data_IF_124658813619
#
_entry.id   IF_124658813619
#
_cell.length_a   1.000
_cell.length_b   1.000
_cell.length_c   1.000
_cell.angle_alpha   90.00
_cell.angle_beta   90.00
_cell.angle_gamma   90.00
#
_symmetry.space_group_name_H-M   'P 1'
#
loop_
_entity.id
_entity.type
_entity.pdbx_description
1 polymer ?
#
# COMPACT_ATOMS: atom_id res chain seq x y z
N UNK A 1 -11.22 -1.91 9.84
CA UNK A 1 -11.93 -2.96 10.32
C UNK A 1 -13.48 -3.23 9.71
N UNK A 2 -13.16 -4.10 8.57
CA UNK A 2 -14.11 -4.13 7.33
C UNK A 2 -14.98 -5.42 7.91
N UNK A 3 -15.00 -5.90 9.10
CA UNK A 3 -15.83 -7.21 9.35
C UNK A 3 -16.68 -6.50 10.33
N UNK A 4 -16.64 -5.03 10.83
CA UNK A 4 -18.00 -4.50 11.68
C UNK A 4 -18.73 -3.91 10.85
N UNK A 5 -20.10 -3.89 11.64
CA UNK A 5 -21.26 -3.13 11.28
C UNK A 5 -20.97 -2.03 11.18
N UNK A 6 -21.44 -1.12 10.53
CA UNK A 6 -21.10 0.36 10.06
C UNK A 6 -21.81 1.46 10.96
N UNK A 7 -22.18 0.84 12.15
CA UNK A 7 -22.70 1.86 13.13
C UNK A 7 -21.41 1.56 14.30
N UNK A 8 -20.69 0.55 14.17
CA UNK A 8 -19.66 0.38 15.33
C UNK A 8 -18.27 0.85 14.38
N UNK A 9 -17.72 0.23 13.42
CA UNK A 9 -16.63 0.25 12.64
C UNK A 9 -15.73 1.54 13.12
N UNK A 10 -16.56 2.64 12.94
CA UNK A 10 -15.96 4.05 13.16
C UNK A 10 -15.58 4.86 14.75
N UNK A 11 -16.20 3.42 15.46
CA UNK A 11 -15.77 3.98 16.95
C UNK A 11 -13.99 3.93 17.16
N UNK A 12 -13.42 5.31 17.90
CA UNK A 12 -11.74 5.15 18.13
C UNK A 12 -11.45 3.77 19.02
N UNK A 13 -12.46 3.30 19.88
CA UNK A 13 -12.45 1.67 20.28
C UNK A 13 -11.84 0.42 19.00
N UNK A 14 -12.32 0.84 18.05
CA UNK A 14 -12.32 -0.39 16.51
C UNK A 14 -11.32 0.65 15.71
N UNK A 15 -11.00 1.61 15.86
CA UNK A 15 -9.80 2.15 14.47
C UNK A 15 -8.37 2.25 15.10
N UNK A 16 -7.38 1.66 14.98
CA UNK A 16 -5.71 2.08 14.94
C UNK A 16 -5.63 3.57 14.16
N UNK A 17 -5.12 4.58 14.99
CA UNK A 17 -4.75 5.69 14.87
C UNK A 17 -3.83 6.09 14.84
N UNK A 18 -2.82 6.42 13.81
CA UNK A 18 -1.51 6.87 14.50
C UNK A 18 -1.23 8.35 13.92
N UNK A 19 -0.64 9.14 14.52
CA UNK A 19 -0.25 11.00 14.19
C UNK A 19 0.92 10.78 13.81
N UNK A 20 1.21 11.52 12.51
CA UNK A 20 2.10 11.58 11.62
C UNK A 20 2.43 13.10 12.31
N UNK A 21 3.54 13.47 12.96
CA UNK A 21 3.98 15.14 13.45
C UNK A 21 4.33 15.60 12.01
N UNK A 22 3.40 16.77 11.68
CA UNK A 22 3.78 17.67 10.42
C UNK A 22 5.32 18.61 11.06
N UNK A 23 5.85 19.24 10.46
CA UNK A 23 5.58 20.10 9.07
C UNK A 23 5.26 19.62 8.04
N UNK A 24 6.39 18.38 8.00
CA UNK A 24 6.98 17.87 6.54
C UNK A 24 6.30 16.33 6.78
N UNK A 25 6.30 15.79 5.03
CA UNK A 25 5.58 14.39 5.36
C UNK A 25 7.27 13.37 5.86
N UNK A 26 6.80 12.18 5.68
CA UNK A 26 8.18 11.49 6.42
C UNK A 26 8.94 11.23 5.10
N UNK A 27 10.16 10.95 5.27
CA UNK A 27 11.06 11.11 3.98
C UNK A 27 11.37 9.68 4.18
N UNK A 28 11.50 9.65 2.90
CA UNK A 28 11.74 8.30 2.17
C UNK A 28 11.12 6.96 2.28
N UNK A 29 11.66 6.03 3.56
CA UNK A 29 11.35 5.10 4.32
C UNK A 29 10.91 5.66 5.94
N UNK A 30 10.92 6.39 6.45
CA UNK A 30 10.63 6.89 7.30
C UNK A 30 8.72 6.86 8.13
N UNK A 31 8.16 6.44 7.25
CA UNK A 31 6.97 5.54 7.21
C UNK A 31 6.64 4.45 7.98
N UNK A 32 8.06 3.44 7.86
CA UNK A 32 8.30 2.26 8.13
C UNK A 32 8.00 2.23 9.56
N UNK A 33 8.76 3.49 10.46
CA UNK A 33 8.73 3.45 11.91
C UNK A 33 7.12 3.38 12.22
N UNK A 34 6.13 4.27 11.79
CA UNK A 34 4.91 4.13 12.09
C UNK A 34 3.98 3.29 12.08
N UNK A 35 4.46 1.97 10.45
CA UNK A 35 3.72 1.28 9.90
C UNK A 35 3.75 0.05 11.19
N UNK A 36 5.71 -0.38 10.95
CA UNK A 36 5.93 -1.79 12.13
C UNK A 36 4.83 -2.15 13.23
N UNK A 37 4.41 -1.38 14.45
CA UNK A 37 3.67 -2.01 15.30
C UNK A 37 2.50 -2.66 14.46
N UNK A 38 1.69 -2.43 13.75
CA UNK A 38 0.86 -2.30 13.28
C UNK A 38 1.13 -3.58 12.35
N UNK A 39 2.36 -3.35 11.62
CA UNK A 39 2.43 -5.15 10.86
C UNK A 39 2.97 -6.03 11.86
N UNK A 40 3.24 -5.88 12.95
CA UNK A 40 3.89 -7.06 13.58
C UNK A 40 3.13 -7.67 14.36
N UNK A 41 1.16 -6.78 14.60
CA UNK A 41 0.32 -7.76 15.24
C UNK A 41 -0.13 -8.17 14.09
N UNK A 42 -0.15 -7.64 12.81
CA UNK A 42 -0.57 -8.73 11.47
C UNK A 42 0.25 -9.97 11.30
N UNK A 43 1.79 -9.50 11.69
CA UNK A 43 3.01 -10.65 11.37
C UNK A 43 2.55 -11.97 12.46
N UNK A 44 1.94 -11.39 13.75
CA UNK A 44 2.07 -12.09 14.86
C UNK A 44 0.41 -12.89 14.77
N UNK A 45 -0.56 -12.05 14.41
CA UNK A 45 -2.03 -12.89 14.22
C UNK A 45 -2.06 -13.85 12.57
N UNK A 46 -1.10 -13.47 12.01
CA UNK A 46 -1.09 -14.73 10.94
C UNK A 46 -0.22 -15.75 11.01
N UNK A 47 0.80 -15.49 11.87
CA UNK A 47 1.73 -16.76 12.12
C UNK A 47 1.12 -17.97 13.30
N UNK A 48 0.18 -17.10 14.35
CA UNK A 48 -0.01 -18.09 15.30
C UNK A 48 -1.17 -17.76 15.86
N UNK A 49 -1.94 -16.54 15.35
CA UNK A 49 -3.22 -16.43 16.07
C UNK A 49 -3.56 -15.38 17.18
N UNK A 50 -4.24 -14.48 17.44
CA UNK A 50 -4.36 -14.02 18.97
C UNK A 50 -5.62 -14.85 19.79
N UNK A 51 -5.34 -15.25 20.64
CA UNK A 51 -6.21 -15.73 21.87
C UNK A 51 -6.33 -14.69 22.57
N UNK A 52 -8.22 -14.37 22.60
CA UNK A 52 -8.19 -14.30 23.94
C UNK A 52 -9.43 -14.93 24.56
N UNK A 53 -8.87 -14.11 25.53
CA UNK A 53 -9.78 -15.05 27.37
C UNK A 53 -10.73 -15.27 26.81
N UNK A 54 -11.65 -14.51 26.44
CA UNK A 54 -13.17 -14.54 26.31
C UNK A 54 -13.56 -13.52 25.46
N UNK A 55 -14.90 -14.20 24.80
CA UNK A 55 -15.85 -13.15 24.08
C UNK A 55 -17.03 -13.24 24.49
N UNK A 56 -18.10 -12.62 23.53
CA UNK A 56 -19.62 -12.52 23.73
C UNK A 56 -19.88 -14.28 23.44
N UNK A 57 -19.93 -14.67 22.70
CA UNK A 57 -19.95 -16.18 21.81
C UNK A 57 -19.19 -17.32 22.79
N UNK A 58 -18.08 -16.98 23.16
CA UNK A 58 -16.91 -18.00 23.52
C UNK A 58 -16.19 -17.67 25.28
N UNK A 59 -17.40 -17.94 25.91
CA UNK A 59 -16.70 -17.99 27.60
C UNK A 59 -15.17 -18.07 27.71
N UNK A 60 -14.95 -19.93 27.25
CA UNK A 60 -13.63 -19.96 27.32
C UNK A 60 -12.56 -20.15 26.28
N UNK A 61 -12.98 -18.50 25.77
CA UNK A 61 -11.75 -17.87 24.52
C UNK A 61 -11.66 -18.78 23.00
N UNK A 62 -11.11 -17.72 22.31
CA UNK A 62 -10.83 -18.14 20.75
C UNK A 62 -9.57 -17.61 20.44
N UNK A 63 -9.05 -18.11 19.75
CA UNK A 63 -7.96 -18.21 18.50
C UNK A 63 -8.14 -17.08 17.27
N UNK A 64 -8.20 -15.91 17.38
CA UNK A 64 -8.58 -15.26 15.87
C UNK A 64 -7.56 -15.27 15.79
N UNK A 65 -7.34 -14.60 13.60
CA UNK A 65 -6.61 -14.75 12.97
C UNK A 65 -7.04 -12.97 11.99
N UNK A 66 -6.25 -12.35 11.48
CA UNK A 66 -6.57 -11.12 11.33
C UNK A 66 -5.17 -10.93 10.35
N UNK A 67 -5.86 -10.43 8.71
CA UNK A 67 -4.94 -10.18 7.83
C UNK A 67 -5.38 -8.33 7.26
N UNK A 68 -4.55 -7.99 6.76
CA UNK A 68 -4.94 -6.78 5.44
C UNK A 68 -5.18 -7.18 4.57
N UNK A 69 -6.78 -6.93 4.10
CA UNK A 69 -7.26 -7.00 2.96
C UNK A 69 -7.26 -6.06 1.84
N UNK A 70 -7.09 -4.56 1.79
CA UNK A 70 -6.71 -3.66 0.81
C UNK A 70 -5.76 -2.63 1.96
N UNK A 71 -4.81 -2.05 1.09
CA UNK A 71 -4.72 -0.83 1.49
C UNK A 71 -5.17 0.72 0.38
N UNK A 72 -6.12 1.66 1.12
CA UNK A 72 -7.22 2.47 0.91
C UNK A 72 -6.30 3.80 0.86
N UNK A 73 -5.35 4.36 -0.12
CA UNK A 73 -4.91 5.76 0.22
C UNK A 73 -4.99 6.57 -1.31
N UNK A 74 -4.77 7.58 -0.93
CA UNK A 74 -4.94 8.03 -2.38
C UNK A 74 -3.49 8.07 -3.01
N UNK A 75 -3.25 8.63 -4.34
CA UNK A 75 -2.29 8.27 -5.25
C UNK A 75 -0.78 8.58 -4.49
N UNK A 76 -0.62 10.01 -3.62
CA UNK A 76 0.39 10.16 -2.88
C UNK A 76 0.84 9.10 -2.02
N UNK A 77 0.04 9.03 -1.08
CA UNK A 77 -0.12 8.01 0.41
C UNK A 77 0.22 6.77 -0.11
N UNK A 78 -0.47 6.16 -1.21
CA UNK A 78 0.11 4.80 -1.68
C UNK A 78 1.00 4.72 -1.82
N UNK A 79 1.86 5.40 -2.88
CA UNK A 79 3.46 5.22 -3.07
C UNK A 79 4.13 5.27 -2.34
N UNK A 80 4.37 6.40 -0.89
CA UNK A 80 5.04 6.33 0.06
C UNK A 80 4.60 4.66 1.15
N UNK A 81 3.31 4.53 1.21
CA UNK A 81 2.99 3.55 1.80
C UNK A 81 3.47 2.21 1.53
N UNK A 82 3.67 2.04 0.67
CA UNK A 82 3.77 0.95 -1.08
C UNK A 82 5.83 0.85 -1.26
N UNK A 83 6.15 2.09 -0.59
CA UNK A 83 7.47 2.64 -0.86
C UNK A 83 7.65 2.13 -2.46
N UNK A 84 6.66 2.91 -3.20
CA UNK A 84 7.13 2.36 -4.50
C UNK A 84 7.59 4.52 -5.38
N UNK A 85 7.88 4.04 -6.46
CA UNK A 85 8.05 5.57 -7.11
C UNK A 85 6.90 6.39 -7.05
N UNK A 86 7.28 8.00 -7.03
CA UNK A 86 6.00 8.98 -7.16
C UNK A 86 5.26 8.79 -8.05
N UNK A 87 3.80 9.36 -8.28
CA UNK A 87 3.22 9.12 -9.37
C UNK A 87 4.04 10.27 -10.69
N UNK A 88 4.54 10.95 -10.25
CA UNK A 88 5.30 11.99 -11.49
C UNK A 88 6.97 11.13 -11.88
N UNK A 89 7.25 9.74 -11.55
CA UNK A 89 7.74 9.16 -11.97
C UNK A 89 7.77 8.00 -13.58
N UNK A 90 9.22 7.47 -14.02
CA UNK A 90 8.71 6.60 -15.36
C UNK A 90 8.02 5.30 -14.81
N UNK A 91 7.66 5.29 -13.56
CA UNK A 91 7.31 4.07 -12.45
C UNK A 91 5.87 4.65 -11.72
N UNK A 92 4.83 4.40 -13.41
CA UNK A 92 3.79 5.55 -13.10
C UNK A 92 2.83 4.61 -12.56
N UNK A 93 3.04 3.14 -12.38
CA UNK A 93 2.26 2.08 -11.99
C UNK A 93 2.22 1.32 -10.75
N UNK A 94 1.50 1.00 -9.89
CA UNK A 94 1.69 0.21 -8.43
C UNK A 94 1.45 -1.46 -9.35
N UNK A 95 0.53 -1.68 -10.16
CA UNK A 95 -0.42 -2.75 -10.88
C UNK A 95 0.61 -3.45 -12.35
N UNK A 96 1.07 -2.92 -13.13
CA UNK A 96 0.89 -3.12 -14.33
C UNK A 96 2.66 -2.68 -14.63
N UNK A 97 3.33 -3.07 -15.76
CA UNK A 97 4.72 -2.78 -16.12
C UNK A 97 5.17 -1.91 -17.24
N UNK A 98 3.90 -0.93 -17.30
CA UNK A 98 3.47 0.48 -17.82
C UNK A 98 5.03 1.37 -17.40
N UNK A 99 6.15 2.04 -18.34
CA UNK A 99 7.16 2.67 -17.71
C UNK A 99 7.53 3.67 -18.76
N UNK A 100 7.59 4.88 -18.39
CA UNK A 100 7.82 5.99 -19.22
C UNK A 100 6.48 6.94 -19.56
N UNK A 101 7.18 8.46 -18.65
CA UNK A 101 6.54 9.68 -18.96
C UNK A 101 5.55 9.73 -19.77
N UNK A 102 6.29 10.08 -21.35
CA UNK A 102 6.02 10.07 -22.60
C UNK A 102 4.48 8.66 -23.01
N UNK A 103 4.48 7.70 -22.03
CA UNK A 103 3.82 6.82 -22.53
C UNK A 103 2.53 6.41 -21.69
N UNK A 104 1.77 8.12 -21.22
CA UNK A 104 0.81 7.62 -19.60
C UNK A 104 -0.56 8.11 -20.20
N UNK A 105 -1.00 8.46 -21.97
CA UNK A 105 -1.47 8.15 -22.73
C UNK A 105 -2.25 7.04 -23.72
N UNK A 106 -0.98 6.14 -23.57
CA UNK A 106 -1.09 4.52 -24.17
C UNK A 106 -2.87 3.91 -24.14
N UNK A 107 -3.56 3.75 -25.51
CA UNK A 107 -4.32 2.87 -24.99
C UNK A 107 -4.46 1.69 -25.99
N UNK A 108 -3.61 1.40 -25.83
CA UNK A 108 -3.47 -0.51 -26.34
C UNK A 108 -3.40 -1.39 -25.20
N UNK A 109 -4.37 -1.57 -24.52
CA UNK A 109 -4.42 -2.18 -23.39
C UNK A 109 -4.14 -3.69 -23.58
N UNK A 110 -4.14 -4.19 -25.28
CA UNK A 110 -3.76 -6.12 -25.09
C UNK A 110 -1.77 -5.41 -25.11
N UNK A 111 -1.59 -4.55 -24.98
CA UNK A 111 -0.06 -4.52 -24.84
C UNK A 111 0.49 -5.27 -23.54
N UNK A 112 1.51 -6.46 -23.70
CA UNK A 112 2.29 -7.04 -22.43
C UNK A 112 2.32 -5.84 -21.23
N UNK A 113 2.58 -5.14 -21.28
CA UNK A 113 2.96 -4.00 -20.29
C UNK A 113 1.78 -3.59 -19.51
N UNK A 114 0.21 -3.81 -19.82
CA UNK A 114 -0.70 -3.94 -18.98
C UNK A 114 -0.44 -5.05 -17.82
N UNK A 115 -0.05 -6.19 -17.96
CA UNK A 115 0.11 -7.12 -17.52
C UNK A 115 0.28 -6.93 -15.82
N UNK A 116 -0.26 -7.22 -14.80
CA UNK A 116 -0.03 -7.38 -13.74
C UNK A 116 1.65 -7.50 -13.47
N UNK A 117 2.32 -6.68 -12.30
CA UNK A 117 3.91 -7.16 -12.25
C UNK A 117 3.73 -8.42 -11.59
N UNK A 118 4.88 -9.24 -11.89
CA UNK A 118 5.38 -10.21 -10.90
C UNK A 118 5.22 -9.88 -9.09
N UNK A 119 4.61 -10.63 -8.49
CA UNK A 119 4.77 -10.18 -6.89
C UNK A 119 6.31 -11.04 -6.50
N UNK A 120 6.74 -11.84 -6.54
CA UNK A 120 7.97 -12.50 -6.15
C UNK A 120 9.10 -11.82 -6.83
N UNK A 121 9.12 -11.65 -8.22
CA UNK A 121 10.39 -10.08 -8.60
C UNK A 121 9.64 -9.11 -7.68
N UNK A 122 9.25 -8.32 -7.49
CA UNK A 122 8.45 -7.19 -6.83
C UNK A 122 9.57 -7.05 -5.03
N UNK A 123 8.95 -8.28 -4.74
CA UNK A 123 9.77 -9.18 -2.85
C UNK A 123 11.27 -9.11 -3.49
N UNK A 124 12.05 -9.99 -4.25
CA UNK A 124 13.29 -9.67 -4.24
C UNK A 124 13.60 -8.51 -4.59
N UNK A 125 13.35 -6.96 -5.55
CA UNK A 125 13.92 -6.21 -5.53
C UNK A 125 14.04 -5.08 -4.57
N UNK A 126 12.68 -5.42 -3.92
CA UNK A 126 12.49 -4.71 -2.55
C UNK A 126 13.54 -5.42 -1.49
N UNK A 127 13.48 -6.82 -1.24
CA UNK A 127 14.80 -7.10 -0.11
C UNK A 127 16.09 -6.75 -1.09
N UNK A 128 16.39 -7.17 -2.28
CA UNK A 128 17.49 -6.34 -2.74
C UNK A 128 18.19 -4.92 -2.00
N UNK A 129 17.02 -3.77 -2.43
CA UNK A 129 17.00 -2.44 -1.80
C UNK A 129 17.37 -2.46 -0.52
N UNK A 130 16.90 -3.53 0.12
CA UNK A 130 16.73 -3.67 1.94
C UNK A 130 17.99 -4.10 2.59
N UNK A 131 18.75 -4.79 1.79
CA UNK A 131 19.93 -5.68 2.11
C UNK A 131 20.99 -4.88 0.83
N UNK A 132 20.96 -4.11 0.65
CA UNK A 132 22.45 -3.24 -0.14
C UNK A 132 23.00 -2.52 0.64
N UNK A 133 24.44 -2.40 0.48
CA UNK A 133 25.37 -2.11 1.57
C UNK A 133 25.73 -1.35 1.44
N UNK A 134 25.19 -0.18 0.63
CA UNK A 134 25.71 1.11 0.69
C UNK A 134 24.32 1.76 0.32
N UNK A 135 23.90 3.22 0.51
CA UNK A 135 22.98 3.90 -0.12
C UNK A 135 22.86 4.47 -1.58
N UNK A 136 24.18 4.68 -2.31
CA UNK A 136 24.64 4.53 -3.42
C UNK A 136 23.81 3.57 -3.88
N UNK A 137 24.03 2.70 -3.96
CA UNK A 137 23.47 0.87 -4.44
C UNK A 137 21.97 0.78 -4.51
N UNK A 138 22.02 1.49 -2.86
CA UNK A 138 19.70 1.95 -2.84
C UNK A 138 19.36 2.52 -4.02
N UNK A 139 20.02 3.33 -3.96
CA UNK A 139 19.50 4.84 -4.76
C UNK A 139 19.39 4.35 -6.12
N UNK A 140 20.84 3.38 -6.54
CA UNK A 140 20.49 3.26 -7.97
C UNK A 140 19.37 1.97 -8.22
N UNK A 141 19.50 1.00 -7.37
CA UNK A 141 18.06 0.15 -7.45
C UNK A 141 16.86 0.82 -7.58
N UNK A 142 16.57 1.59 -6.60
CA UNK A 142 15.49 2.33 -6.27
C UNK A 142 15.09 3.21 -7.78
N UNK A 143 16.35 4.13 -8.39
CA UNK A 143 16.09 4.43 -9.54
C UNK A 143 15.70 3.34 -11.20
N UNK A 144 16.46 2.19 -10.51
CA UNK A 144 16.21 0.97 -11.59
C UNK A 144 14.81 0.67 -12.08
N UNK A 145 14.69 0.26 -10.31
CA UNK A 145 13.58 -0.35 -10.10
C UNK A 145 11.94 0.18 -9.75
N UNK A 146 12.22 1.37 -9.51
CA UNK A 146 10.86 2.46 -8.53
C UNK A 146 10.42 1.90 -7.35
N UNK A 147 11.20 1.05 -6.24
CA UNK A 147 10.87 0.24 -5.39
C UNK A 147 12.13 0.27 -4.02
N UNK A 148 11.29 0.52 -2.93
CA UNK A 148 12.36 0.35 -1.74
C UNK A 148 11.67 -0.43 -1.11
N UNK A 149 12.16 -1.17 0.11
CA UNK A 149 11.67 -1.76 1.14
C UNK A 149 10.89 -1.00 2.19
N UNK A 150 9.53 -1.26 2.17
CA UNK A 150 8.35 -1.16 2.79
C UNK A 150 8.04 -2.46 4.08
N UNK A 151 7.76 -2.06 5.80
CA UNK A 151 7.49 -3.45 6.16
C UNK A 151 5.71 -3.94 5.90
N UNK A 152 5.32 -3.62 4.78
CA UNK A 152 4.55 -4.44 4.20
C UNK A 152 4.97 -5.95 3.64
N UNK A 153 6.11 -5.84 3.19
CA UNK A 153 6.63 -7.08 2.96
C UNK A 153 7.13 -8.22 3.96
N UNK A 154 6.78 -8.01 5.21
CA UNK A 154 7.13 -8.60 6.11
C UNK A 154 6.13 -9.83 6.39
N UNK A 155 4.84 -9.43 5.23
CA UNK A 155 3.44 -9.89 5.44
C UNK A 155 3.81 -10.56 4.50
N UNK A 156 3.68 -12.79 4.59
CA UNK A 156 3.66 -13.79 3.42
C UNK A 156 2.50 -13.20 2.37
N UNK A 157 1.16 -12.37 2.48
CA UNK A 157 0.19 -12.49 1.49
C UNK A 157 -0.04 -10.73 0.54
N UNK A 158 1.11 -10.32 1.08
CA UNK A 158 1.18 -8.77 1.08
C UNK A 158 1.24 -8.88 -0.84
N UNK A 159 0.63 -8.42 -1.65
CA UNK A 159 0.26 -8.21 -2.92
C UNK A 159 0.37 -6.87 -3.60
N UNK A 160 1.05 -5.92 -3.30
CA UNK A 160 0.85 -4.14 -3.98
C UNK A 160 0.10 -4.20 -5.35
N UNK A 161 0.16 -5.39 -5.89
CA UNK A 161 -0.39 -5.19 -7.62
C UNK A 161 -2.14 -5.51 -7.54
N UNK A 162 -2.28 -5.91 -6.60
CA UNK A 162 -3.96 -6.52 -6.17
C UNK A 162 -4.17 -5.09 -4.58
N UNK A 163 -3.56 -5.15 -3.55
CA UNK A 163 -4.17 -4.90 -2.58
C UNK A 163 -4.29 -2.99 -2.14
N UNK A 164 -2.78 -2.78 -3.20
CA UNK A 164 -3.16 -1.40 -3.27
C UNK A 164 -4.06 -0.85 -3.87
N UNK A 165 -5.71 -0.63 -3.55
CA UNK A 165 -6.64 -0.06 -4.12
C UNK A 165 -6.65 1.45 -5.09
N UNK A 166 -7.16 1.72 -6.23
CA UNK A 166 -7.71 3.12 -6.20
C UNK A 166 -8.64 3.50 -5.73
N UNK A 167 -8.23 4.18 -5.23
CA UNK A 167 -9.16 5.00 -4.52
C UNK A 167 -10.12 5.77 -4.82
N UNK A 168 -11.38 5.46 -4.96
CA UNK A 168 -12.19 5.93 -5.83
C UNK A 168 -12.88 7.32 -5.45
N UNK A 169 -12.66 7.60 -4.33
CA UNK A 169 -13.04 9.36 -4.01
C UNK A 169 -12.33 10.38 -4.63
N UNK A 170 -10.28 9.85 -4.58
CA UNK A 170 -9.74 10.94 -5.42
C UNK A 170 -9.56 10.76 -6.57
N UNK A 171 -9.82 9.46 -7.18
CA UNK A 171 -9.68 9.34 -8.37
C UNK A 171 -10.90 9.46 -9.46
N UNK A 172 -12.05 8.97 -8.93
CA UNK A 172 -13.29 9.37 -9.87
C UNK A 172 -13.78 10.36 -9.94
N UNK A 173 -14.39 10.68 -8.38
CA UNK A 173 -15.01 11.78 -7.84
C UNK A 173 -14.18 13.51 -8.24
N UNK A 174 -13.25 13.37 -7.18
CA UNK A 174 -12.16 14.82 -7.43
C UNK A 174 -11.19 14.93 -8.69
N UNK A 175 -10.72 13.71 -8.79
CA UNK A 175 -9.84 14.03 -10.86
C UNK A 175 -10.96 13.94 -11.82
N UNK A 176 -11.45 12.78 -12.17
CA UNK A 176 -11.82 12.41 -13.35
C UNK A 176 -13.48 14.15 -13.59
N UNK A 177 -14.30 13.28 -12.89
CA UNK A 177 -15.39 13.98 -12.80
C UNK A 177 -15.38 15.43 -12.28
N UNK A 178 -14.45 16.30 -11.50
CA UNK A 178 -14.15 17.45 -11.44
C UNK A 178 -13.75 17.67 -12.75
N UNK A 179 -12.62 17.20 -13.27
CA UNK A 179 -12.36 17.89 -14.48
C UNK A 179 -12.80 17.69 -15.83
N UNK A 180 -13.65 16.95 -16.05
CA UNK A 180 -14.68 16.93 -17.32
C UNK A 180 -15.57 18.03 -16.73
N UNK A 181 -16.37 18.33 -15.52
CA UNK A 181 -17.61 18.93 -15.82
C UNK A 181 -16.63 20.50 -15.60
N UNK A 182 -15.40 20.85 -15.25
CA UNK A 182 -14.92 22.58 -15.04
C UNK A 182 -14.18 22.40 -16.13
N UNK A 183 -13.68 21.75 -16.86
CA UNK A 183 -12.80 22.47 -18.23
C UNK A 183 -13.69 21.46 -19.64
N UNK A 184 -14.32 20.50 -19.42
CA UNK A 184 -14.72 19.23 -20.93
C UNK A 184 -16.01 20.14 -21.41
N UNK A 185 -16.60 19.71 -19.90
CA UNK A 185 -18.73 20.22 -20.25
C UNK A 185 -18.90 21.70 -19.87
N UNK A 186 -18.10 22.25 -19.26
CA UNK A 186 -19.19 24.02 -18.84
C UNK A 186 -19.58 23.76 -17.72
#
# INVERSE_FOLDING_TARGET
CLNLPLDIRYKPENMYVAIIPGPNEPSKTELNHYIRPVVNSFVASWERGVRFSRTAQHPEGLIATWAMAAAVNDLPAARQFSQCAGHSSHHYCSRCSCYGKDKHHRVDVEHKDWEPKDVDDLRQKAEAWRTAPTRKIQEDLFSKNGLRWTELWRLPYWDPTKMLVVDSMHCLLEGLAQYHFRYVLG
#
